data_IF_513990705530
#
_entry.id   IF_513990705530
#
_cell.length_a   1.000
_cell.length_b   1.000
_cell.length_c   1.000
_cell.angle_alpha   90.00
_cell.angle_beta   90.00
_cell.angle_gamma   90.00
#
_symmetry.space_group_name_H-M   'P 1'
#
loop_
_entity.id
_entity.type
_entity.pdbx_description
1 polymer ?
#
# COMPACT_ATOMS: atom_id res chain seq x y z
N UNK A 1 33.51 65.03 -32.79
CA UNK A 1 33.07 64.40 -31.21
C UNK A 1 31.86 63.43 -32.08
N UNK A 2 32.02 62.01 -32.30
CA UNK A 2 31.04 61.34 -31.92
C UNK A 2 31.53 60.10 -31.62
N UNK A 3 30.57 59.44 -30.29
CA UNK A 3 31.04 58.32 -29.65
C UNK A 3 29.72 57.50 -29.98
N UNK A 4 30.51 56.26 -30.55
CA UNK A 4 29.95 55.20 -31.09
C UNK A 4 29.80 53.80 -30.12
N UNK A 5 28.92 53.93 -29.04
CA UNK A 5 28.68 53.06 -28.27
C UNK A 5 28.50 51.62 -28.44
N UNK A 6 28.91 50.99 -28.25
CA UNK A 6 28.74 49.20 -28.44
C UNK A 6 28.20 48.79 -27.78
N UNK A 7 26.99 48.42 -28.22
CA UNK A 7 26.31 47.23 -27.02
C UNK A 7 26.56 46.27 -27.09
N UNK A 8 26.90 45.17 -26.60
CA UNK A 8 26.82 43.61 -26.61
C UNK A 8 25.52 43.14 -25.56
N UNK A 9 25.00 42.79 -26.32
CA UNK A 9 23.72 41.93 -25.50
C UNK A 9 23.86 40.59 -25.90
N UNK A 10 24.78 39.95 -24.59
CA UNK A 10 24.77 38.58 -24.18
C UNK A 10 23.42 38.04 -23.83
N UNK A 11 22.99 37.54 -24.68
CA UNK A 11 22.05 35.83 -24.27
C UNK A 11 22.11 35.08 -23.78
N UNK A 12 22.31 34.82 -22.35
CA UNK A 12 22.76 33.45 -21.61
C UNK A 12 21.20 33.02 -21.55
N UNK A 13 20.93 32.24 -22.48
CA UNK A 13 19.58 30.88 -22.37
C UNK A 13 20.31 29.82 -21.74
N UNK A 14 19.85 29.71 -20.22
CA UNK A 14 19.29 28.29 -19.60
C UNK A 14 18.15 28.02 -20.29
N UNK A 15 18.49 26.98 -20.88
CA UNK A 15 17.43 26.00 -21.20
C UNK A 15 16.89 25.21 -19.95
N UNK A 16 15.67 25.24 -19.32
CA UNK A 16 15.53 24.56 -18.19
C UNK A 16 14.30 23.81 -19.19
N UNK A 17 15.14 21.96 -19.53
CA UNK A 17 13.70 20.98 -19.95
C UNK A 17 12.66 21.39 -18.81
N UNK A 18 11.61 22.04 -18.70
CA UNK A 18 10.21 22.01 -18.36
C UNK A 18 9.85 21.02 -19.87
N UNK A 19 10.16 19.83 -19.29
CA UNK A 19 8.85 18.34 -19.80
C UNK A 19 7.76 19.18 -19.85
N UNK A 20 7.14 19.79 -20.92
CA UNK A 20 5.52 19.85 -21.11
C UNK A 20 5.22 18.53 -21.23
N UNK A 21 4.26 18.11 -19.86
CA UNK A 21 3.41 17.28 -19.83
C UNK A 21 2.70 17.39 -20.55
N UNK A 22 2.20 17.02 -21.87
CA UNK A 22 1.43 16.67 -22.63
C UNK A 22 -0.02 16.93 -22.27
N UNK A 23 -0.95 17.31 -22.25
CA UNK A 23 -2.40 16.67 -21.98
C UNK A 23 -3.48 15.54 -22.26
N UNK A 24 -2.50 15.00 -22.94
CA UNK A 24 -2.90 14.25 -23.80
C UNK A 24 -3.12 12.93 -22.61
N UNK A 25 -4.50 12.46 -22.44
CA UNK A 25 -4.00 11.09 -22.44
C UNK A 25 -3.68 9.91 -22.73
N UNK A 26 -2.77 8.73 -21.78
CA UNK A 26 -2.39 8.03 -22.14
C UNK A 26 -2.70 6.51 -21.24
N UNK A 27 -2.39 5.00 -22.11
CA UNK A 27 -3.23 4.32 -21.09
C UNK A 27 -2.12 4.08 -19.96
N UNK A 28 -2.92 3.72 -18.67
CA UNK A 28 -1.72 3.86 -17.28
C UNK A 28 -0.80 2.76 -17.52
N UNK A 29 -1.18 1.70 -18.05
CA UNK A 29 0.02 0.42 -18.44
C UNK A 29 1.40 0.78 -18.68
N UNK A 30 1.11 2.37 -19.64
CA UNK A 30 2.05 2.83 -20.29
C UNK A 30 2.75 3.49 -19.44
N UNK A 31 2.70 4.03 -17.89
CA UNK A 31 3.11 4.77 -17.20
C UNK A 31 4.28 3.88 -16.72
N UNK A 32 5.16 4.64 -16.48
CA UNK A 32 6.66 3.93 -15.57
C UNK A 32 6.13 4.20 -14.14
N UNK A 33 6.83 3.15 -13.84
CA UNK A 33 6.65 2.98 -11.52
C UNK A 33 7.38 4.59 -10.88
N UNK A 34 6.55 5.03 -10.23
CA UNK A 34 6.50 6.66 -9.69
C UNK A 34 6.35 7.75 -10.41
N UNK A 35 5.54 7.50 -11.60
CA UNK A 35 4.64 8.25 -12.69
C UNK A 35 3.50 9.00 -11.90
N UNK A 36 3.44 10.01 -12.05
CA UNK A 36 2.11 10.60 -11.31
C UNK A 36 1.19 10.88 -12.26
N UNK A 37 -0.19 10.33 -12.20
CA UNK A 37 -1.01 10.84 -12.77
C UNK A 37 -2.55 11.69 -12.48
N UNK A 38 -3.28 11.93 -13.41
CA UNK A 38 -4.68 12.33 -12.85
C UNK A 38 -5.69 11.86 -14.07
N UNK A 39 -6.73 11.40 -13.67
CA UNK A 39 -8.12 10.83 -14.95
C UNK A 39 -7.93 11.98 -15.84
N UNK A 40 -8.72 11.90 -16.92
CA UNK A 40 -8.60 12.29 -17.91
C UNK A 40 -10.35 12.63 -18.26
N UNK A 41 -10.76 12.10 -17.34
CA UNK A 41 -12.68 12.26 -16.73
C UNK A 41 -12.86 13.04 -15.89
N UNK A 42 -13.86 13.54 -15.21
CA UNK A 42 -13.96 13.91 -13.90
C UNK A 42 -14.96 12.84 -13.06
N UNK A 43 -14.48 13.29 -11.64
CA UNK A 43 -14.49 12.28 -10.85
C UNK A 43 -16.55 11.80 -10.51
N UNK A 44 -17.31 13.07 -11.36
CA UNK A 44 -18.90 12.31 -11.38
C UNK A 44 -18.49 11.30 -12.62
N UNK A 45 -18.01 11.52 -13.56
CA UNK A 45 -18.38 10.59 -14.76
C UNK A 45 -17.55 8.92 -14.49
N UNK A 46 -16.66 9.33 -13.41
CA UNK A 46 -16.18 8.40 -13.14
C UNK A 46 -17.07 7.64 -11.69
N UNK A 47 -18.01 7.81 -11.41
CA UNK A 47 -19.51 7.66 -10.33
C UNK A 47 -20.46 7.01 -10.77
N UNK A 48 -20.41 6.02 -12.02
CA UNK A 48 -21.19 5.70 -12.79
C UNK A 48 -20.37 4.31 -13.47
N UNK A 49 -19.17 4.46 -13.44
CA UNK A 49 -17.83 3.69 -14.15
C UNK A 49 -18.01 1.82 -13.63
N UNK A 50 -18.02 0.93 -14.18
CA UNK A 50 -18.05 -0.42 -13.86
C UNK A 50 -16.32 -0.73 -13.99
N UNK A 51 -15.65 0.19 -14.81
CA UNK A 51 -14.34 -0.34 -14.88
C UNK A 51 -13.89 1.04 -14.56
N UNK A 52 -12.32 0.81 -14.34
CA UNK A 52 -11.44 1.65 -13.95
C UNK A 52 -10.46 2.30 -15.33
N UNK A 53 -10.40 3.82 -15.49
CA UNK A 53 -9.89 4.35 -16.71
C UNK A 53 -8.79 3.96 -17.09
N UNK A 54 -8.69 2.81 -18.07
CA UNK A 54 -7.33 2.78 -18.61
C UNK A 54 -6.60 3.53 -19.34
N UNK A 55 -7.17 4.80 -19.55
CA UNK A 55 -6.48 6.14 -19.97
C UNK A 55 -6.50 7.27 -18.75
N UNK A 56 -4.99 7.72 -18.78
CA UNK A 56 -5.24 8.63 -17.89
C UNK A 56 -4.19 9.78 -18.19
N UNK A 57 -3.89 10.80 -17.92
CA UNK A 57 -3.29 12.21 -18.62
C UNK A 57 -1.42 12.29 -16.79
N UNK A 58 -0.59 12.15 -17.43
CA UNK A 58 0.35 12.09 -16.76
C UNK A 58 0.87 13.38 -16.07
N UNK A 59 1.14 13.89 -15.09
CA UNK A 59 1.38 14.99 -14.12
C UNK A 59 2.52 14.73 -13.44
N UNK A 60 2.93 16.10 -12.96
CA UNK A 60 4.17 16.42 -12.31
C UNK A 60 3.71 15.60 -10.71
N UNK A 61 4.08 14.97 -9.88
CA UNK A 61 3.44 14.64 -8.40
C UNK A 61 3.61 15.66 -7.53
N UNK A 62 4.65 16.71 -7.95
CA UNK A 62 4.23 17.75 -7.38
C UNK A 62 3.04 18.32 -7.39
N UNK A 63 2.10 18.59 -8.05
CA UNK A 63 0.92 18.90 -8.35
C UNK A 63 0.24 18.30 -8.19
N UNK A 64 -1.30 18.91 -7.92
CA UNK A 64 -2.42 17.67 -7.34
C UNK A 64 -2.55 16.59 -8.55
N UNK A 65 -2.61 15.45 -8.01
CA UNK A 65 -2.71 14.54 -8.64
C UNK A 65 -3.58 12.83 -8.18
N UNK A 66 -4.39 12.31 -8.99
CA UNK A 66 -4.89 11.13 -9.00
C UNK A 66 -4.78 9.98 -8.13
N UNK A 67 -3.21 9.72 -8.49
CA UNK A 67 -2.65 8.46 -8.80
C UNK A 67 -1.36 9.00 -8.51
N UNK A 68 -0.53 7.37 -8.18
CA UNK A 68 1.03 7.34 -8.59
C UNK A 68 0.98 5.88 -8.76
N UNK A 69 1.80 5.17 -10.06
CA UNK A 69 2.16 4.01 -10.39
C UNK A 69 3.37 3.74 -9.27
N UNK A 70 3.02 2.22 -8.62
CA UNK A 70 3.62 1.76 -7.79
C UNK A 70 4.23 0.58 -8.25
N UNK A 71 3.97 -0.28 -9.13
CA UNK A 71 4.64 -1.50 -9.67
C UNK A 71 3.53 -2.04 -10.85
N UNK A 72 4.33 -2.73 -11.74
CA UNK A 72 3.62 -3.05 -13.44
C UNK A 72 3.81 -4.82 -12.93
N UNK A 73 3.13 -5.98 -13.21
CA UNK A 73 3.23 -7.06 -13.15
C UNK A 73 2.05 -8.15 -13.91
N UNK A 74 1.84 -9.16 -13.83
CA UNK A 74 1.23 -9.84 -14.44
C UNK A 74 0.54 -10.84 -13.47
N UNK A 75 -0.64 -10.96 -13.67
CA UNK A 75 -2.02 -12.30 -13.36
C UNK A 75 -1.21 -13.89 -13.96
N UNK A 76 -1.02 -14.50 -12.76
CA UNK A 76 -1.03 -16.06 -13.54
C UNK A 76 -2.00 -16.69 -14.44
N UNK A 77 -2.60 -16.57 -15.76
CA UNK A 77 -4.11 -16.67 -15.36
C UNK A 77 -4.28 -18.37 -15.53
N UNK A 78 -3.17 -19.23 -15.38
CA UNK A 78 -3.65 -20.88 -15.17
C UNK A 78 -4.28 -20.54 -14.11
N UNK A 79 -4.12 -19.77 -12.49
CA UNK A 79 -4.58 -19.88 -11.51
C UNK A 79 -6.06 -18.70 -11.62
N UNK A 80 -6.58 -18.74 -12.30
CA UNK A 80 -7.82 -17.72 -12.34
C UNK A 80 -8.85 -18.83 -13.34
N UNK A 81 -9.83 -19.80 -12.71
CA UNK A 81 -10.81 -20.29 -13.14
C UNK A 81 -12.20 -20.23 -13.10
N UNK A 82 -12.06 -19.01 -11.96
CA UNK A 82 -13.69 -18.22 -11.91
C UNK A 82 -13.42 -16.81 -11.49
N UNK A 83 -14.44 -16.28 -11.28
CA UNK A 83 -14.47 -14.54 -11.19
C UNK A 83 -13.55 -14.56 -9.34
N UNK A 84 -14.46 -15.51 -8.31
CA UNK A 84 -13.61 -15.72 -6.86
C UNK A 84 -12.23 -15.82 -7.04
N UNK A 85 -11.54 -16.63 -7.97
CA UNK A 85 -10.39 -17.38 -8.28
C UNK A 85 -9.73 -15.29 -8.63
N UNK A 86 -10.58 -14.79 -9.46
CA UNK A 86 -10.09 -13.58 -10.13
C UNK A 86 -9.48 -12.36 -8.89
N UNK A 87 -11.04 -12.19 -8.13
CA UNK A 87 -10.82 -11.24 -6.73
C UNK A 87 -9.94 -11.54 -5.96
N UNK A 88 -9.31 -13.00 -5.67
CA UNK A 88 -8.07 -13.21 -4.98
C UNK A 88 -6.99 -12.87 -5.13
N UNK A 89 -6.62 -13.29 -6.98
CA UNK A 89 -5.34 -13.02 -7.62
C UNK A 89 -5.07 -11.65 -7.54
N UNK A 90 -5.97 -10.77 -7.74
CA UNK A 90 -6.14 -9.33 -8.02
C UNK A 90 -5.70 -8.43 -6.38
N UNK A 91 -6.64 -9.24 -5.02
CA UNK A 91 -6.25 -8.68 -4.08
C UNK A 91 -4.87 -9.22 -3.54
N UNK A 92 -3.70 -10.49 -4.29
CA UNK A 92 -2.66 -10.88 -3.46
C UNK A 92 -1.58 -10.05 -4.71
N UNK A 93 -1.82 -9.71 -5.81
CA UNK A 93 -0.74 -9.32 -7.04
C UNK A 93 0.30 -8.60 -6.62
N UNK A 94 -0.45 -7.41 -6.15
CA UNK A 94 0.26 -6.27 -6.19
C UNK A 94 0.87 -5.80 -4.55
N UNK A 95 0.76 -6.88 -3.62
CA UNK A 95 1.47 -6.90 -2.19
C UNK A 95 2.76 -6.23 -1.96
N UNK A 96 3.43 -7.02 -2.72
CA UNK A 96 4.99 -6.86 -2.92
C UNK A 96 5.64 -5.75 -3.03
N UNK A 97 4.98 -5.10 -4.93
CA UNK A 97 5.07 -3.98 -5.14
C UNK A 97 4.66 -2.94 -4.36
N UNK A 98 3.53 -2.71 -3.50
CA UNK A 98 3.18 -1.78 -2.06
C UNK A 98 3.90 -1.76 -1.35
N UNK A 99 4.23 -2.94 -0.91
CA UNK A 99 5.58 -3.10 0.18
C UNK A 99 6.88 -2.56 0.28
N UNK A 100 7.29 -2.68 -1.10
CA UNK A 100 8.48 -2.30 -1.13
C UNK A 100 8.61 -0.87 -1.80
N UNK A 101 7.59 -0.01 -2.63
CA UNK A 101 7.19 1.45 -2.74
C UNK A 101 7.20 2.26 -1.79
N UNK A 102 6.40 1.80 -0.71
CA UNK A 102 6.65 2.48 0.56
C UNK A 102 6.13 1.30 2.24
N UNK A 103 7.22 1.11 2.20
CA UNK A 103 7.74 0.53 3.22
C UNK A 103 6.70 0.75 4.68
N UNK A 104 6.83 1.66 4.97
CA UNK A 104 5.97 2.13 5.99
C UNK A 104 4.59 2.56 5.43
N UNK A 105 3.33 1.76 5.62
CA UNK A 105 1.91 2.12 5.33
C UNK A 105 1.35 2.95 6.20
N UNK A 106 2.02 3.35 6.98
CA UNK A 106 1.44 4.18 7.97
C UNK A 106 2.00 5.74 7.54
N UNK A 107 2.93 6.13 6.83
CA UNK A 107 3.57 6.98 6.40
C UNK A 107 2.62 7.46 5.38
N UNK A 108 1.95 6.51 4.48
CA UNK A 108 0.84 6.77 3.32
C UNK A 108 -0.48 7.70 3.99
N UNK A 109 -0.92 8.55 3.51
CA UNK A 109 -2.09 9.80 3.56
C UNK A 109 -3.19 8.92 3.71
N UNK A 110 -4.29 9.34 4.80
CA UNK A 110 -5.54 8.41 5.16
C UNK A 110 -6.10 8.32 3.86
N UNK A 111 -6.12 8.74 3.02
CA UNK A 111 -7.55 8.96 1.77
C UNK A 111 -6.52 8.16 0.61
N UNK A 112 -5.96 7.59 0.82
CA UNK A 112 -4.85 6.84 -0.45
C UNK A 112 -5.06 5.15 -0.50
N UNK A 113 -6.11 4.92 -1.34
CA UNK A 113 -6.41 3.22 -1.34
C UNK A 113 -4.92 3.19 -2.35
N UNK A 114 -5.41 1.40 -2.64
CA UNK A 114 -4.52 0.62 -3.30
C UNK A 114 -5.44 -0.06 -4.47
N UNK A 115 -4.79 -0.18 -5.19
CA UNK A 115 -5.58 -0.85 -6.43
C UNK A 115 -4.61 -1.19 -7.31
N UNK A 116 -5.28 -2.76 -8.12
CA UNK A 116 -4.64 -3.80 -8.91
C UNK A 116 -5.70 -3.36 -10.39
N UNK A 117 -5.15 -2.35 -11.13
CA UNK A 117 -5.74 -2.47 -12.40
C UNK A 117 -5.27 -3.29 -13.49
N UNK A 118 -6.14 -3.67 -14.50
CA UNK A 118 -5.73 -4.54 -15.96
C UNK A 118 -5.20 -3.73 -16.75
N UNK A 119 -4.51 -4.02 -17.64
CA UNK A 119 -3.89 -2.99 -18.73
C UNK A 119 -4.92 -2.47 -19.39
N UNK A 120 -5.88 -2.77 -19.81
CA UNK A 120 -7.18 -3.23 -20.85
C UNK A 120 -8.47 -2.09 -19.91
N UNK A 121 -8.23 -2.19 -18.58
CA UNK A 121 -9.17 -1.37 -17.33
C UNK A 121 -10.03 -2.83 -17.53
N UNK A 122 -9.87 -3.79 -17.94
CA UNK A 122 -10.74 -5.17 -17.98
C UNK A 122 -9.62 -6.17 -17.91
N UNK A 123 -9.90 -7.11 -17.19
CA UNK A 123 -9.23 -8.65 -17.07
C UNK A 123 -9.59 -9.62 -18.33
N UNK A 124 -8.18 -10.05 -18.79
CA UNK A 124 -8.41 -10.84 -19.74
C UNK A 124 -7.34 -12.04 -19.88
N UNK A 125 -7.86 -13.24 -19.97
CA UNK A 125 -6.70 -13.90 -20.26
C UNK A 125 -5.25 -14.09 -21.17
N UNK A 126 -5.73 -13.32 -22.07
CA UNK A 126 -4.88 -12.98 -23.47
C UNK A 126 -4.09 -11.98 -22.69
N UNK A 127 -4.48 -11.06 -21.93
CA UNK A 127 -3.90 -9.64 -21.41
C UNK A 127 -3.83 -9.83 -19.95
N UNK A 128 -2.81 -10.77 -19.30
CA UNK A 128 -2.80 -10.69 -17.31
C UNK A 128 -2.40 -9.90 -16.78
N UNK A 129 -1.77 -8.61 -17.66
CA UNK A 129 -1.14 -7.35 -16.83
C UNK A 129 -1.79 -6.83 -16.11
N UNK A 130 -1.20 -6.04 -14.89
CA UNK A 130 -1.99 -5.44 -14.11
C UNK A 130 -0.84 -4.22 -13.72
N UNK A 131 -1.59 -2.95 -13.46
CA UNK A 131 -0.55 -2.23 -12.85
C UNK A 131 -1.04 -1.61 -11.43
N UNK A 132 -0.04 -1.95 -10.49
CA UNK A 132 -0.31 -1.44 -9.37
C UNK A 132 -0.17 -0.14 -9.20
N UNK A 133 -1.34 0.29 -8.20
CA UNK A 133 -1.60 2.53 -7.98
C UNK A 133 -1.78 2.58 -6.72
N UNK A 134 -1.41 3.37 -5.88
CA UNK A 134 -1.94 4.42 -4.81
C UNK A 134 -2.73 5.19 -5.79
N UNK A 135 -4.08 5.40 -5.33
CA UNK A 135 -4.98 6.25 -5.62
C UNK A 135 -5.79 7.26 -4.63
N UNK A 136 -5.98 8.31 -4.37
CA UNK A 136 -6.04 9.70 -3.51
C UNK A 136 -7.87 9.42 -3.77
N UNK A 137 -8.71 7.88 -3.53
CA UNK A 137 -9.98 8.16 -3.09
C UNK A 137 -10.94 9.35 -3.26
N UNK A 138 -10.90 10.01 -4.22
CA UNK A 138 -11.73 11.34 -4.84
C UNK A 138 -11.22 12.91 -4.12
N UNK A 139 -10.08 12.98 -3.83
CA UNK A 139 -9.29 13.69 -2.91
C UNK A 139 -7.75 13.51 -3.88
N UNK A 140 -7.72 14.82 -4.53
CA UNK A 140 -6.00 14.61 -5.03
C UNK A 140 -5.29 14.42 -4.18
N UNK A 141 -3.98 14.15 -3.75
CA UNK A 141 -2.72 14.09 -3.77
C UNK A 141 -1.82 14.93 -3.95
N UNK A 142 -0.43 15.25 -3.43
CA UNK A 142 0.24 16.35 -3.74
C UNK A 142 1.78 15.50 -2.88
N UNK A 143 2.96 15.41 -3.90
CA UNK A 143 3.85 14.99 -3.64
C UNK A 143 4.13 13.37 -3.87
N UNK A 144 5.18 12.64 -4.22
CA UNK A 144 5.52 11.72 -4.66
C UNK A 144 5.41 10.82 -3.09
N UNK A 145 4.45 9.53 -3.19
CA UNK A 145 4.07 8.43 -2.56
C UNK A 145 4.76 7.71 -1.92
N UNK A 146 5.93 7.53 -2.83
CA UNK A 146 6.91 6.69 -2.76
C UNK A 146 8.21 7.10 -1.30
N UNK A 147 8.51 5.96 -0.25
CA UNK A 147 9.12 6.09 0.13
C UNK A 147 10.62 5.75 -0.02
N UNK A 148 11.11 5.39 -0.71
CA UNK A 148 12.50 4.98 -1.05
C UNK A 148 13.09 4.38 0.40
N UNK A 149 13.32 2.84 -0.05
CA UNK A 149 14.15 1.95 1.28
C UNK A 149 15.23 3.28 1.81
N UNK A 150 16.15 3.72 0.48
CA UNK A 150 17.42 4.34 0.63
C UNK A 150 17.14 5.14 1.80
N UNK A 151 15.93 5.56 2.33
CA UNK A 151 15.89 6.53 3.53
C UNK A 151 15.70 5.92 5.01
N UNK A 152 15.71 4.71 4.58
CA UNK A 152 15.03 4.58 6.21
C UNK A 152 16.37 4.51 6.94
N UNK A 153 16.53 4.82 7.94
CA UNK A 153 17.74 3.98 8.36
C UNK A 153 17.47 2.89 9.01
N UNK A 154 18.87 2.28 9.79
CA UNK A 154 18.68 0.28 9.95
C UNK A 154 18.23 0.02 10.98
N UNK A 155 17.69 1.24 11.88
CA UNK A 155 16.81 0.63 13.13
C UNK A 155 15.15 0.33 12.27
N UNK A 156 15.25 1.26 11.66
CA UNK A 156 13.58 1.71 10.95
C UNK A 156 13.28 0.84 10.05
N UNK A 157 14.34 0.49 9.21
CA UNK A 157 14.29 -1.07 8.49
C UNK A 157 13.93 -2.06 9.48
N UNK A 158 14.59 -2.72 9.91
CA UNK A 158 14.55 -3.55 11.10
C UNK A 158 13.32 -3.89 11.43
N UNK A 159 12.32 -2.83 12.07
CA UNK A 159 11.23 -2.85 12.58
C UNK A 159 10.15 -2.94 11.44
N UNK A 160 10.30 -2.36 10.37
CA UNK A 160 9.37 -2.31 8.95
C UNK A 160 9.53 -4.00 7.88
N UNK A 161 10.82 -4.21 8.31
CA UNK A 161 11.01 -5.91 7.70
C UNK A 161 9.83 -6.70 8.83
N UNK A 162 10.16 -6.86 9.83
CA UNK A 162 9.37 -7.67 10.92
C UNK A 162 8.07 -7.50 11.16
N UNK A 163 7.55 -6.35 10.97
CA UNK A 163 6.21 -6.46 10.73
C UNK A 163 5.59 -6.78 9.58
N UNK A 164 6.46 -6.52 8.32
CA UNK A 164 6.15 -6.59 6.86
C UNK A 164 5.04 -7.59 6.50
N UNK A 165 5.93 -8.36 7.22
CA UNK A 165 4.25 -10.20 6.66
C UNK A 165 3.33 -9.46 7.33
N UNK A 166 3.38 -9.27 8.65
CA UNK A 166 2.26 -9.21 8.88
C UNK A 166 0.76 -7.99 8.59
N UNK A 167 1.83 -7.07 8.41
CA UNK A 167 0.43 -5.80 7.47
C UNK A 167 0.70 -6.61 6.16
N UNK A 168 1.08 -6.97 5.49
CA UNK A 168 1.03 -7.72 3.73
C UNK A 168 -0.46 -8.44 4.33
N UNK A 169 -0.58 -9.20 5.53
CA UNK A 169 -1.53 -10.42 5.81
C UNK A 169 -2.61 -9.82 6.09
N UNK A 170 -2.94 -8.93 6.63
CA UNK A 170 -3.94 -8.12 7.48
C UNK A 170 -4.45 -7.12 6.42
N UNK A 171 -3.92 -6.77 5.48
CA UNK A 171 -3.92 -6.16 4.52
C UNK A 171 -4.91 -6.75 3.58
N UNK A 172 -5.08 -8.21 3.69
CA UNK A 172 -6.53 -9.17 2.86
C UNK A 172 -7.95 -8.30 3.43
N UNK A 173 -8.43 -7.72 4.37
CA UNK A 173 -9.11 -7.17 4.79
C UNK A 173 -10.46 -8.58 5.03
N UNK A 174 -10.02 -9.96 4.95
CA UNK A 174 -10.85 -10.29 4.42
C UNK A 174 -11.95 -10.58 5.89
N UNK A 175 -11.80 -9.92 7.01
CA UNK A 175 -12.66 -10.63 7.41
C UNK A 175 -13.76 -9.26 8.03
N UNK A 176 -12.98 -8.02 7.24
CA UNK A 176 -14.09 -7.02 6.41
C UNK A 176 -14.96 -7.22 5.67
N UNK A 177 -14.60 -7.80 4.84
CA UNK A 177 -15.47 -8.07 3.52
C UNK A 177 -17.06 -9.20 3.57
N UNK A 178 -17.39 -8.45 2.83
CA UNK A 178 -19.32 -9.27 2.90
C UNK A 178 -18.94 -10.10 1.86
N UNK A 179 -19.27 -11.30 2.12
CA UNK A 179 -19.64 -12.43 1.34
C UNK A 179 -18.76 -13.55 1.40
N UNK A 180 -17.33 -13.06 1.73
CA UNK A 180 -16.43 -14.01 2.00
C UNK A 180 -16.53 -15.53 2.83
N UNK A 181 -16.01 -16.38 2.08
CA UNK A 181 -16.45 -18.07 2.32
C UNK A 181 -16.06 -18.39 3.51
N UNK A 182 -16.08 -19.33 3.89
CA UNK A 182 -15.37 -19.80 5.23
C UNK A 182 -14.17 -20.38 5.33
N UNK A 183 -14.14 -21.26 4.35
CA UNK A 183 -13.07 -21.71 3.79
C UNK A 183 -11.94 -20.85 3.64
N UNK A 184 -11.82 -19.48 3.07
CA UNK A 184 -11.18 -18.60 2.17
C UNK A 184 -10.93 -17.52 3.30
N UNK A 185 -11.96 -17.47 4.91
CA UNK A 185 -11.33 -17.11 5.62
C UNK A 185 -10.63 -17.58 6.53
N UNK A 186 -10.75 -19.02 6.50
CA UNK A 186 -9.70 -19.87 7.55
C UNK A 186 -8.74 -20.05 6.74
N UNK A 187 -8.33 -19.89 5.60
CA UNK A 187 -7.06 -19.92 5.34
C UNK A 187 -6.25 -18.55 5.48
N UNK A 188 -7.13 -17.41 5.01
CA UNK A 188 -6.54 -16.27 5.37
C UNK A 188 -6.27 -16.35 7.02
N UNK A 189 -6.92 -16.49 8.53
CA UNK A 189 -6.57 -16.61 9.59
C UNK A 189 -5.36 -17.66 9.59
N UNK A 190 -5.08 -18.56 8.68
CA UNK A 190 -3.81 -19.46 8.73
C UNK A 190 -2.29 -18.42 8.78
N UNK A 191 -2.54 -17.86 7.80
CA UNK A 191 -1.94 -16.84 7.22
C UNK A 191 -1.42 -15.76 8.16
N UNK A 192 -2.42 -15.26 8.92
CA UNK A 192 -2.14 -14.38 9.96
C UNK A 192 -1.70 -14.80 11.06
N UNK A 193 -1.88 -15.99 11.58
CA UNK A 193 -1.21 -17.17 12.59
C UNK A 193 -0.09 -17.30 12.12
N UNK A 194 0.53 -17.33 10.97
CA UNK A 194 2.15 -17.47 10.59
C UNK A 194 2.50 -16.07 10.69
N UNK A 195 1.88 -14.60 9.86
CA UNK A 195 2.36 -13.76 9.82
C UNK A 195 3.11 -12.94 11.79
N UNK A 196 2.03 -13.63 12.57
CA UNK A 196 2.11 -12.53 14.04
C UNK A 196 3.14 -13.65 14.40
N UNK A 197 3.43 -15.11 14.55
CA UNK A 197 4.24 -15.54 15.03
C UNK A 197 5.52 -14.87 14.51
N UNK A 198 5.82 -14.76 13.25
CA UNK A 198 7.29 -14.28 12.38
C UNK A 198 7.66 -12.91 13.20
N UNK A 199 6.42 -11.91 13.09
CA UNK A 199 6.47 -10.60 13.69
C UNK A 199 7.26 -10.78 15.33
N UNK A 200 6.27 -11.48 15.70
CA UNK A 200 6.82 -11.84 17.42
C UNK A 200 8.52 -12.46 17.35
N UNK A 201 8.83 -13.47 16.67
CA UNK A 201 10.02 -13.44 16.65
C UNK A 201 10.98 -12.89 15.88
N UNK A 202 10.83 -11.88 15.04
CA UNK A 202 11.77 -11.18 14.39
C UNK A 202 11.97 -9.95 15.39
N UNK A 203 10.72 -9.23 16.13
CA UNK A 203 10.92 -7.97 17.46
C UNK A 203 11.34 -8.83 18.44
N UNK A 204 11.23 -10.15 18.80
CA UNK A 204 12.01 -10.33 20.05
C UNK A 204 13.86 -10.52 19.54
N UNK A 205 14.08 -10.88 18.16
CA UNK A 205 15.05 -10.65 17.62
C UNK A 205 15.95 -9.66 17.93
N UNK A 206 15.05 -8.56 17.78
CA UNK A 206 15.89 -7.06 16.85
C UNK A 206 15.80 -5.98 18.71
N UNK A 207 15.19 -6.56 19.66
CA UNK A 207 14.56 -6.20 20.69
C UNK A 207 14.07 -4.75 20.78
N UNK A 208 14.02 -3.94 21.93
CA UNK A 208 13.08 -2.61 22.10
C UNK A 208 14.26 -1.47 21.55
N UNK A 209 13.37 -0.68 20.84
CA UNK A 209 14.38 0.97 20.68
C UNK A 209 14.48 1.42 21.98
N UNK A 210 16.14 2.24 22.06
CA UNK A 210 15.89 3.01 23.68
C UNK A 210 14.93 3.90 24.29
N UNK A 211 14.93 3.20 25.06
CA UNK A 211 13.55 4.47 25.87
C UNK A 211 12.28 3.49 26.00
N UNK A 212 12.28 2.67 24.78
CA UNK A 212 11.01 2.07 24.97
C UNK A 212 10.87 0.74 25.74
N UNK A 213 11.33 0.39 26.58
CA UNK A 213 11.26 -1.44 27.04
C UNK A 213 10.01 -1.39 27.66
N UNK A 214 9.40 -0.39 28.21
CA UNK A 214 7.81 -0.73 28.43
C UNK A 214 6.68 -1.04 27.82
N UNK A 215 7.22 0.04 26.59
CA UNK A 215 5.93 -0.20 25.72
C UNK A 215 5.78 -1.44 24.82
N UNK A 216 7.34 -1.75 24.19
CA UNK A 216 7.83 -3.06 23.82
C UNK A 216 7.44 -4.06 24.32
N UNK A 217 7.43 -4.35 25.54
CA UNK A 217 7.50 -5.17 26.00
C UNK A 217 5.91 -5.68 25.90
N UNK A 218 4.94 -4.48 26.59
CA UNK A 218 3.57 -4.44 26.15
C UNK A 218 3.18 -5.03 25.03
N UNK A 219 3.70 -4.57 24.12
CA UNK A 219 3.07 -4.46 22.94
C UNK A 219 3.35 -6.06 22.50
N UNK A 220 4.40 -6.04 22.82
CA UNK A 220 4.64 -8.33 22.85
C UNK A 220 3.84 -9.07 23.25
N UNK A 221 3.18 -9.02 24.03
CA UNK A 221 2.32 -9.59 25.16
C UNK A 221 0.96 -9.59 24.71
N UNK A 222 0.47 -8.06 24.01
CA UNK A 222 -0.53 -8.06 22.91
C UNK A 222 -0.81 -9.11 21.89
N UNK A 223 0.65 -8.50 21.16
CA UNK A 223 0.86 -9.82 20.00
C UNK A 223 0.71 -11.29 20.17
N UNK A 224 1.08 -11.61 20.99
CA UNK A 224 1.30 -13.07 22.21
C UNK A 224 -0.73 -13.52 21.92
N UNK A 225 -1.34 -12.37 22.42
CA UNK A 225 -2.82 -12.92 22.70
C UNK A 225 -3.32 -12.93 21.33
N UNK A 226 -2.86 -11.83 20.56
CA UNK A 226 -3.35 -12.06 19.29
C UNK A 226 -2.98 -13.39 18.74
N UNK A 227 -2.08 -13.74 18.43
CA UNK A 227 -1.35 -15.19 18.32
C UNK A 227 -2.41 -16.50 18.72
N UNK A 228 -2.20 -16.23 19.95
CA UNK A 228 -3.14 -17.22 20.75
C UNK A 228 -4.58 -17.30 19.78
N UNK A 229 -5.06 -16.19 19.32
CA UNK A 229 -6.62 -16.41 19.14
C UNK A 229 -6.50 -16.65 17.64
N UNK A 230 -5.07 -16.46 16.72
CA UNK A 230 -4.84 -16.70 15.69
C UNK A 230 -4.77 -18.36 15.53
N UNK A 231 -4.22 -18.82 16.09
CA UNK A 231 -3.90 -19.88 16.41
C UNK A 231 -5.49 -21.02 16.48
N UNK A 232 -6.33 -20.33 17.48
CA UNK A 232 -7.75 -21.02 17.55
C UNK A 232 -8.09 -21.18 16.59
N UNK A 233 -8.19 -19.92 15.17
CA UNK A 233 -9.12 -20.03 14.45
C UNK A 233 -8.32 -21.12 12.90
N UNK A 234 -7.33 -20.76 13.01
CA UNK A 234 -5.81 -21.69 12.51
C UNK A 234 -6.25 -23.53 12.61
N UNK A 235 -6.22 -23.76 13.77
CA UNK A 235 -6.52 -25.00 14.22
C UNK A 235 -7.88 -25.80 14.09
N UNK A 236 -9.18 -24.83 13.67
CA UNK A 236 -10.50 -25.01 13.41
C UNK A 236 -11.09 -23.89 12.34
N UNK A 237 -10.54 -23.99 10.97
CA UNK A 237 -10.78 -22.68 10.13
C UNK A 237 -12.27 -22.86 9.90
N UNK A 238 -12.94 -23.69 10.43
CA UNK A 238 -14.66 -23.89 10.54
C UNK A 238 -15.49 -23.91 11.51
N UNK A 239 -14.84 -23.02 13.02
CA UNK A 239 -15.65 -23.11 14.01
C UNK A 239 -16.53 -22.32 14.39
N UNK A 240 -17.52 -22.88 14.81
CA UNK A 240 -19.22 -22.37 14.55
C UNK A 240 -19.27 -21.10 14.62
N UNK A 241 -18.24 -19.82 15.07
CA UNK A 241 -18.35 -18.74 15.28
C UNK A 241 -16.86 -17.96 14.84
N UNK A 242 -16.43 -18.28 13.36
CA UNK A 242 -14.89 -17.88 12.89
C UNK A 242 -14.71 -16.46 13.22
N UNK A 243 -15.72 -15.06 12.95
CA UNK A 243 -15.78 -14.03 13.25
C UNK A 243 -15.53 -13.82 14.65
N UNK A 244 -15.96 -14.31 15.79
CA UNK A 244 -15.86 -14.09 17.49
C UNK A 244 -14.48 -14.63 17.44
N UNK A 245 -13.91 -15.64 16.81
CA UNK A 245 -12.55 -15.85 17.35
C UNK A 245 -11.59 -14.54 16.70
N UNK A 246 -11.59 -14.46 15.53
CA UNK A 246 -11.22 -13.37 14.84
C UNK A 246 -11.67 -11.69 15.17
N UNK A 247 -12.35 -11.39 15.70
CA UNK A 247 -12.74 -10.44 16.69
C UNK A 247 -11.93 -10.09 17.59
N UNK A 248 -11.43 -11.26 18.60
CA UNK A 248 -10.74 -11.25 19.83
C UNK A 248 -8.85 -11.29 19.44
N UNK A 249 -8.71 -11.67 18.28
CA UNK A 249 -7.40 -11.68 17.58
C UNK A 249 -7.49 -9.80 17.21
N UNK A 250 -8.37 -9.60 16.46
CA UNK A 250 -8.65 -8.15 16.34
C UNK A 250 -8.37 -6.88 17.45
N UNK A 251 -8.91 -7.27 18.69
CA UNK A 251 -9.27 -6.36 19.58
C UNK A 251 -7.54 -6.85 20.14
N UNK A 252 -7.19 -7.61 20.24
CA UNK A 252 -5.21 -7.59 21.34
C UNK A 252 -4.79 -6.59 20.06
N UNK A 253 -4.49 -6.39 19.15
CA UNK A 253 -3.81 -5.64 17.98
C UNK A 253 -4.31 -4.54 18.07
N UNK A 254 -5.99 -4.50 18.27
CA UNK A 254 -6.00 -2.81 18.55
C UNK A 254 -5.61 -2.42 19.85
N UNK A 255 -5.61 -3.02 21.15
CA UNK A 255 -5.07 -2.96 22.21
C UNK A 255 -3.31 -2.54 22.22
N UNK A 256 -3.07 -2.81 20.85
CA UNK A 256 -1.36 -3.09 20.68
C UNK A 256 -0.99 -1.34 20.07
N UNK A 257 -2.19 -0.42 19.31
CA UNK A 257 -1.87 0.60 19.26
C UNK A 257 -0.81 1.51 19.20
N UNK A 258 -1.37 1.29 21.03
CA UNK A 258 -0.37 2.63 21.90
C UNK A 258 1.11 2.15 21.86
N UNK A 259 1.30 1.59 22.37
CA UNK A 259 2.58 0.83 22.44
C UNK A 259 3.04 0.71 21.34
N UNK A 260 2.59 0.28 19.98
CA UNK A 260 3.05 0.38 18.64
C UNK A 260 3.55 1.49 18.33
N UNK A 261 2.80 2.82 18.74
CA UNK A 261 2.79 4.13 18.52
C UNK A 261 3.84 4.91 19.35
N UNK A 262 3.87 4.80 20.13
CA UNK A 262 5.39 4.60 21.34
C UNK A 262 6.66 4.00 20.61
N UNK A 263 6.58 2.78 20.02
CA UNK A 263 7.51 2.11 19.96
C UNK A 263 8.16 2.72 18.09
N UNK A 264 6.69 2.92 17.51
CA UNK A 264 7.39 3.77 16.12
C UNK A 264 7.84 4.90 16.25
N UNK A 265 7.20 5.97 17.35
CA UNK A 265 7.86 7.13 17.60
C UNK A 265 9.42 7.17 17.70
N UNK A 266 9.55 6.23 19.22
CA UNK A 266 11.15 6.57 18.54
C UNK A 266 12.08 6.05 18.26
N UNK A 267 11.70 5.40 17.00
CA UNK A 267 12.27 5.04 15.88
C UNK A 267 11.98 6.12 14.82
N UNK A 268 11.07 7.08 14.91
CA UNK A 268 11.14 8.59 14.20
C UNK A 268 10.21 7.69 12.85
N UNK A 269 9.48 6.75 12.87
CA UNK A 269 8.81 6.48 11.81
C UNK A 269 7.28 7.34 11.99
N UNK A 270 6.26 6.84 11.08
CA UNK A 270 4.68 7.61 11.30
C UNK A 270 3.85 7.18 12.23
N UNK A 271 3.32 7.48 13.41
CA UNK A 271 2.84 7.20 14.16
C UNK A 271 0.89 7.49 13.99
N UNK A 272 0.86 8.07 12.55
CA UNK A 272 -0.39 7.96 11.75
C UNK A 272 -1.06 6.78 11.45
N UNK A 273 -2.43 6.40 12.73
CA UNK A 273 -3.08 5.14 12.27
C UNK A 273 -4.32 4.97 11.25
N UNK A 274 -4.10 4.11 10.13
CA UNK A 274 -4.99 4.58 8.87
C UNK A 274 -6.24 3.34 9.38
N UNK A 275 -7.58 4.11 8.76
CA UNK A 275 -8.35 2.67 9.20
C UNK A 275 -8.39 1.75 8.10
N UNK A 276 -8.10 0.34 8.72
CA UNK A 276 -8.31 -0.89 7.91
C UNK A 276 -9.09 -0.84 7.50
N UNK A 277 -9.99 -0.13 5.67
CA UNK A 277 -10.53 -0.66 5.24
C UNK A 277 -9.97 0.52 3.97
N UNK A 278 -8.71 1.10 4.11
CA UNK A 278 -7.65 1.83 3.74
C UNK A 278 -6.31 1.08 4.05
N UNK A 279 -6.36 -0.02 4.78
CA UNK A 279 -4.98 -1.32 4.46
C UNK A 279 -5.36 -1.52 3.24
N UNK A 280 -4.52 -1.68 2.41
CA UNK A 280 -4.07 -3.49 2.01
C UNK A 280 -5.69 -4.21 2.05
#
# INVERSE_FOLDING_TARGET
>A
MVMVAVIVAGLVGWGVCAAVFADRPVPLASLAVGSCYRFSYSDEQLAGADDYPAEVVPVACGEPHRGEVVGQTALDPNRISNAADLTVALTGTCEGEFADYSPDAWALPVNVGLFVIPEDGRYSKEHPGVTCVYDGQGVAIRGTLRADSAGLNPDQRRYLDAVRRYNTSSAKGLDTQDGVRSAELGKWAEEMCLAERHTLEELERIGPPVGTEKPFAAMLDLHRKALAAWEMVAADPMPSEPRRTIDQARAAEQAALDQARAVRGALGLSTTIRPRSYSL
#
